data_IF_206994900026
#
_entry.id   IF_206994900026
#
_cell.length_a   1.000
_cell.length_b   1.000
_cell.length_c   1.000
_cell.angle_alpha   90.00
_cell.angle_beta   90.00
_cell.angle_gamma   90.00
#
_symmetry.space_group_name_H-M   'P 1'
#
loop_
_entity.id
_entity.type
_entity.pdbx_description
1 polymer ?
#
# COMPACT_ATOMS: atom_id res chain seq x y z
N UNK A 1 12.68 -2.82 17.53
CA UNK A 1 12.76 -3.11 16.66
C UNK A 1 11.99 -2.21 15.52
N UNK A 2 13.21 -2.06 14.23
CA UNK A 2 12.71 -1.52 13.29
C UNK A 2 12.36 -2.22 11.99
N UNK A 3 11.95 -3.78 12.09
CA UNK A 3 12.14 -4.45 11.69
C UNK A 3 10.22 -4.23 10.76
N UNK A 4 10.66 -3.96 8.93
CA UNK A 4 9.51 -3.50 8.20
C UNK A 4 9.51 -4.67 6.70
N UNK A 5 9.07 -3.68 5.90
CA UNK A 5 8.92 -4.69 4.22
C UNK A 5 8.91 -3.74 3.43
N UNK A 6 9.28 -3.07 2.71
CA UNK A 6 10.43 -2.39 1.45
C UNK A 6 9.16 -2.25 1.07
N UNK A 7 8.01 -3.45 -0.09
CA UNK A 7 7.55 -2.82 -0.56
C UNK A 7 5.63 -3.27 0.24
N UNK A 8 5.87 -3.00 1.67
CA UNK A 8 4.51 -3.27 2.64
C UNK A 8 3.24 -2.20 1.49
N UNK A 9 2.24 -2.77 1.24
CA UNK A 9 1.61 -3.87 1.13
C UNK A 9 2.22 -5.03 -0.31
N UNK A 10 2.88 -6.08 0.16
CA UNK A 10 3.14 -6.67 -0.89
C UNK A 10 2.50 -7.50 -1.67
N UNK A 11 1.93 -6.90 -3.16
CA UNK A 11 0.90 -7.80 -3.99
C UNK A 11 1.10 -8.73 -4.75
N UNK A 12 0.68 -9.59 -4.40
CA UNK A 12 0.58 -11.30 -5.36
C UNK A 12 -0.33 -11.24 -5.85
N UNK A 13 -0.03 -11.61 -7.80
CA UNK A 13 -1.01 -11.58 -8.74
C UNK A 13 -1.15 -12.58 -8.37
N UNK A 14 -2.79 -12.87 -9.04
CA UNK A 14 -2.91 -14.26 -8.67
C UNK A 14 -2.70 -15.22 -9.84
N UNK A 15 -1.70 -15.17 -10.97
CA UNK A 15 -0.83 -15.97 -11.65
C UNK A 15 -0.10 -16.04 -11.33
N UNK A 16 0.95 -15.65 -10.14
CA UNK A 16 2.41 -15.82 -9.68
C UNK A 16 2.17 -17.49 -9.20
N UNK A 17 2.95 -18.56 -9.31
CA UNK A 17 3.46 -19.62 -9.02
C UNK A 17 4.63 -19.83 -8.54
N UNK A 18 5.30 -18.74 -8.20
CA UNK A 18 6.69 -18.69 -7.67
C UNK A 18 6.86 -19.12 -6.29
N UNK A 19 8.13 -18.81 -5.63
CA UNK A 19 7.82 -18.63 -4.41
C UNK A 19 7.94 -17.17 -3.24
N UNK A 20 7.23 -16.98 -2.65
CA UNK A 20 6.89 -15.85 -2.21
C UNK A 20 8.43 -15.45 -1.05
N UNK A 21 8.61 -14.08 -1.64
CA UNK A 21 9.46 -13.69 -0.57
C UNK A 21 9.40 -12.32 -0.33
N UNK A 22 9.84 -12.13 0.72
CA UNK A 22 9.49 -10.94 1.73
C UNK A 22 10.78 -10.32 1.46
N UNK A 23 10.67 -8.59 1.14
CA UNK A 23 11.86 -7.54 1.27
C UNK A 23 11.80 -6.83 2.35
N UNK A 24 12.50 -7.66 3.53
CA UNK A 24 13.04 -6.95 4.95
C UNK A 24 13.93 -6.27 4.61
N UNK A 25 13.25 -4.97 5.73
CA UNK A 25 14.03 -4.35 6.02
C UNK A 25 14.13 -3.31 7.45
N UNK A 26 15.57 -3.24 8.05
CA UNK A 26 15.71 -2.84 9.03
C UNK A 26 15.70 -1.44 9.10
N UNK A 27 14.63 -0.85 9.73
CA UNK A 27 14.81 0.73 9.84
C UNK A 27 15.07 0.83 11.57
N UNK A 28 16.18 0.45 12.08
CA UNK A 28 16.32 0.57 13.38
C UNK A 28 18.20 1.68 12.83
N UNK A 29 18.15 2.37 13.46
CA UNK A 29 19.56 2.84 13.03
C UNK A 29 20.96 2.33 13.95
N UNK A 30 20.67 1.47 14.96
CA UNK A 30 22.15 1.28 15.34
C UNK A 30 21.45 -0.19 15.58
N UNK A 31 20.44 -0.95 15.35
CA UNK A 31 20.57 -2.49 16.46
C UNK A 31 20.07 -3.21 14.66
N UNK A 32 20.93 -4.51 14.78
CA UNK A 32 21.17 -5.45 13.64
C UNK A 32 19.94 -6.15 14.14
N UNK A 33 19.50 -7.17 13.57
CA UNK A 33 18.05 -7.63 13.19
C UNK A 33 18.34 -9.19 13.32
N UNK A 34 18.48 -10.08 13.84
CA UNK A 34 18.63 -11.58 13.76
C UNK A 34 17.35 -12.11 13.79
N UNK A 35 17.22 -12.91 12.47
CA UNK A 35 15.79 -14.01 11.40
C UNK A 35 16.59 -15.01 11.79
N UNK A 36 16.21 -16.25 12.33
CA UNK A 36 16.27 -17.47 11.80
C UNK A 36 15.14 -18.59 11.13
N UNK A 37 15.88 -19.11 10.59
CA UNK A 37 14.57 -20.45 10.19
C UNK A 37 13.72 -20.56 11.27
N UNK A 38 12.40 -20.23 10.90
CA UNK A 38 11.47 -20.92 11.44
C UNK A 38 10.37 -19.51 12.27
N UNK A 39 11.47 -18.65 11.82
CA UNK A 39 10.57 -17.75 12.84
C UNK A 39 9.43 -16.80 11.95
N UNK A 40 8.58 -16.37 12.47
CA UNK A 40 7.20 -15.80 11.62
C UNK A 40 7.22 -14.42 11.15
N UNK A 41 7.92 -14.21 10.28
CA UNK A 41 8.39 -12.64 9.87
C UNK A 41 7.80 -12.38 8.99
N UNK A 42 6.39 -12.47 8.85
CA UNK A 42 5.23 -11.57 7.75
C UNK A 42 3.49 -12.39 7.90
N UNK A 43 3.15 -11.96 7.31
CA UNK A 43 1.45 -12.17 7.08
C UNK A 43 1.29 -12.06 5.92
N UNK A 44 -0.18 -13.30 5.27
CA UNK A 44 -0.86 -13.21 4.10
C UNK A 44 -2.08 -12.84 4.23
N UNK A 45 -2.75 -11.54 3.74
CA UNK A 45 -4.04 -11.61 3.52
C UNK A 45 -4.45 -11.76 2.29
N UNK A 46 -5.72 -12.17 2.46
CA UNK A 46 -6.34 -12.83 1.08
C UNK A 46 -7.37 -11.88 0.64
N UNK A 47 -8.14 -10.93 -0.32
CA UNK A 47 -8.97 -10.32 -0.54
C UNK A 47 -9.48 -10.52 -1.95
N UNK A 48 -10.97 -9.88 -2.04
CA UNK A 48 -11.44 -10.01 -3.60
C UNK A 48 -10.58 -8.55 -4.13
N UNK A 49 -10.06 -8.21 -5.10
CA UNK A 49 -9.90 -7.19 -6.18
C UNK A 49 -10.62 -7.14 -6.89
N UNK A 50 -11.16 -5.76 -7.34
CA UNK A 50 -11.75 -5.30 -8.83
C UNK A 50 -11.17 -5.83 -10.36
N UNK A 51 -11.34 -5.83 -11.20
CA UNK A 51 -10.42 -5.29 -12.22
C UNK A 51 -11.25 -4.74 -13.51
N UNK A 52 -10.66 -3.65 -12.83
CA UNK A 52 -11.09 -2.07 -13.34
C UNK A 52 -11.10 -1.85 -15.46
N UNK A 53 -11.79 -2.04 -15.60
CA UNK A 53 -11.97 -1.66 -17.41
C UNK A 53 -11.67 0.36 -17.10
N UNK A 54 -10.40 0.70 -17.70
CA UNK A 54 -10.44 2.22 -17.79
C UNK A 54 -11.25 2.78 -19.23
N UNK A 55 -11.80 3.97 -18.83
CA UNK A 55 -12.35 4.78 -19.50
C UNK A 55 -12.31 6.18 -19.64
N UNK A 56 -11.71 6.81 -20.41
CA UNK A 56 -11.57 8.10 -20.66
C UNK A 56 -11.91 9.30 -20.68
N UNK A 57 -12.01 9.71 -20.08
CA UNK A 57 -12.78 11.03 -20.43
C UNK A 57 -11.77 12.63 -20.14
N UNK A 58 -12.13 13.51 -21.07
CA UNK A 58 -11.53 15.34 -20.62
C UNK A 58 -11.61 15.55 -19.03
N UNK A 59 -13.10 15.54 -18.63
CA UNK A 59 -13.18 16.15 -17.31
C UNK A 59 -14.17 15.38 -16.69
N UNK A 60 -14.29 15.11 -15.01
CA UNK A 60 -15.29 14.46 -14.70
C UNK A 60 -16.71 15.10 -14.99
N UNK A 61 -16.94 16.61 -15.24
CA UNK A 61 -17.81 17.12 -15.32
C UNK A 61 -18.93 16.77 -16.81
N UNK A 62 -17.38 16.38 -17.33
CA UNK A 62 -18.18 16.00 -19.20
C UNK A 62 -18.49 14.21 -19.07
N UNK A 63 -17.84 13.59 -18.05
CA UNK A 63 -18.36 12.58 -17.44
C UNK A 63 -19.88 12.46 -16.65
N UNK A 64 -20.10 13.68 -16.10
CA UNK A 64 -21.88 13.45 -15.81
C UNK A 64 -21.63 12.86 -14.43
N UNK A 65 -20.02 13.58 -13.63
CA UNK A 65 -20.14 13.16 -12.38
C UNK A 65 -20.41 14.34 -11.39
N UNK A 66 -20.73 14.06 -10.18
CA UNK A 66 -20.97 15.71 -9.64
C UNK A 66 -20.05 15.66 -8.61
N UNK A 67 -19.98 17.02 -8.44
CA UNK A 67 -18.83 16.96 -6.94
C UNK A 67 -18.90 16.67 -5.84
N UNK A 68 -17.82 16.01 -5.53
CA UNK A 68 -17.54 15.53 -4.30
C UNK A 68 -17.18 16.57 -2.89
N UNK A 69 -17.43 16.43 -1.82
CA UNK A 69 -17.35 16.89 -0.37
C UNK A 69 -15.82 17.05 -0.32
N UNK A 70 -14.99 16.28 -0.98
CA UNK A 70 -13.55 16.02 -0.93
C UNK A 70 -12.92 16.87 -1.90
N UNK A 71 -13.23 16.60 -2.87
CA UNK A 71 -12.78 17.71 -4.73
C UNK A 71 -11.52 17.22 -4.67
N UNK A 72 -10.20 18.05 -5.29
CA UNK A 72 -9.22 17.38 -5.34
C UNK A 72 -8.30 17.53 -3.81
N UNK A 73 -8.39 17.62 -2.78
CA UNK A 73 -7.72 17.52 -1.71
C UNK A 73 -7.00 16.69 -1.19
N UNK A 74 -6.09 16.45 -0.76
CA UNK A 74 -5.05 15.12 -0.35
C UNK A 74 -4.22 15.87 0.46
N UNK A 75 -3.35 14.53 1.01
CA UNK A 75 -1.64 15.33 1.69
C UNK A 75 -2.21 15.98 3.11
N UNK A 76 -2.82 15.79 3.96
CA UNK A 76 -3.62 16.18 5.10
C UNK A 76 -4.39 17.51 5.66
N UNK A 77 -4.97 17.69 4.03
CA UNK A 77 -6.12 18.81 4.28
C UNK A 77 -7.24 18.78 5.08
N UNK A 78 -7.69 17.74 5.54
CA UNK A 78 -8.09 17.04 6.87
C UNK A 78 -7.83 18.40 8.16
N UNK A 79 -6.12 18.69 8.34
CA UNK A 79 -5.53 19.26 9.71
C UNK A 79 -5.63 17.37 10.23
N UNK A 80 -5.23 18.02 11.93
CA UNK A 80 -5.47 16.78 13.18
C UNK A 80 -3.86 17.02 13.50
N UNK A 81 -2.69 17.55 12.75
CA UNK A 81 -1.88 17.75 13.50
C UNK A 81 -1.30 19.07 13.55
N UNK A 82 -0.28 19.57 14.18
CA UNK A 82 -0.04 21.24 13.94
C UNK A 82 1.42 21.11 12.77
N UNK A 83 2.06 20.26 11.99
CA UNK A 83 2.44 20.37 10.63
C UNK A 83 1.60 20.04 9.73
N UNK A 84 0.27 19.85 9.81
CA UNK A 84 -0.72 19.77 8.51
C UNK A 84 -1.57 21.10 8.54
#
# INVERSE_FOLDING_TARGET
MGLSIVNSPGTIDAGYRGEVKVALINLDPATPIDIHRGDRIAQLVVQRVELPELVEVSSFDEAGLAGTSRGGDGHGSSGGHASL
#
